data_IF_150652552886
#
_entry.id   IF_150652552886
#
_cell.length_a   1.000
_cell.length_b   1.000
_cell.length_c   1.000
_cell.angle_alpha   90.00
_cell.angle_beta   90.00
_cell.angle_gamma   90.00
#
_symmetry.space_group_name_H-M   'P 1'
#
loop_
_entity.id
_entity.type
_entity.pdbx_description
1 polymer ?
#
# COMPACT_ATOMS: atom_id res chain seq x y z
N UNK A 1 -28.27 -23.74 -8.25
CA UNK A 1 -27.58 -22.82 -9.10
C UNK A 1 -26.69 -21.86 -8.28
N UNK A 2 -26.65 -21.14 -7.61
CA UNK A 2 -25.85 -20.66 -6.85
C UNK A 2 -24.32 -20.74 -6.38
N UNK A 3 -25.21 -21.70 -5.59
CA UNK A 3 -23.54 -23.27 -5.11
C UNK A 3 -22.93 -23.76 -6.55
N UNK A 4 -23.34 -23.90 -7.73
CA UNK A 4 -22.97 -24.41 -8.87
C UNK A 4 -21.72 -23.18 -9.40
N UNK A 5 -22.23 -21.87 -9.31
CA UNK A 5 -21.54 -20.87 -9.65
C UNK A 5 -20.69 -20.32 -9.69
N UNK A 6 -21.13 -20.30 -7.73
CA UNK A 6 -19.27 -19.97 -6.67
C UNK A 6 -18.27 -21.09 -7.33
N UNK A 7 -18.97 -22.25 -6.86
CA UNK A 7 -17.99 -23.65 -7.76
C UNK A 7 -17.62 -23.48 -8.93
N UNK A 8 -17.63 -23.02 -10.12
CA UNK A 8 -17.56 -22.71 -11.28
C UNK A 8 -16.34 -21.61 -11.06
N UNK A 9 -16.39 -20.51 -10.80
CA UNK A 9 -16.02 -19.31 -10.62
C UNK A 9 -14.88 -19.72 -10.03
N UNK A 10 -14.60 -20.09 -9.05
CA UNK A 10 -13.37 -20.47 -7.92
C UNK A 10 -12.30 -21.40 -8.64
N UNK A 11 -13.07 -22.52 -9.67
CA UNK A 11 -12.79 -23.53 -9.97
C UNK A 11 -11.53 -22.97 -11.36
N UNK A 12 -12.24 -22.08 -12.31
CA UNK A 12 -11.97 -21.27 -13.48
C UNK A 12 -10.74 -20.29 -13.04
N UNK A 13 -11.01 -19.30 -11.55
CA UNK A 13 -10.06 -18.90 -11.46
C UNK A 13 -8.55 -19.33 -10.38
N UNK A 14 -9.12 -20.20 -9.91
CA UNK A 14 -7.20 -21.33 -9.50
C UNK A 14 -7.03 -22.10 -10.45
N UNK A 15 -7.88 -22.08 -11.79
CA UNK A 15 -6.87 -22.76 -12.84
C UNK A 15 -6.20 -21.55 -13.94
N UNK A 16 -6.70 -20.15 -13.48
CA UNK A 16 -5.69 -19.08 -14.65
C UNK A 16 -4.37 -19.05 -13.61
N UNK A 17 -4.53 -18.89 -12.52
CA UNK A 17 -3.70 -18.46 -10.97
C UNK A 17 -2.38 -20.17 -11.42
N UNK A 18 -2.87 -20.89 -11.01
CA UNK A 18 -1.86 -21.83 -10.86
C UNK A 18 -1.39 -21.86 -12.57
N UNK A 19 -1.81 -21.44 -13.65
CA UNK A 19 -1.19 -21.74 -15.18
C UNK A 19 -0.33 -20.33 -15.34
N UNK A 20 -0.21 -19.24 -14.35
CA UNK A 20 0.37 -18.07 -14.95
C UNK A 20 1.70 -18.34 -13.64
N UNK A 21 2.92 -18.36 -13.91
CA UNK A 21 4.36 -18.09 -12.97
C UNK A 21 4.34 -17.57 -12.69
N UNK A 22 3.74 -16.86 -11.71
CA UNK A 22 3.52 -15.93 -10.68
C UNK A 22 4.71 -15.46 -10.24
N UNK A 23 5.74 -14.72 -10.46
CA UNK A 23 7.22 -15.05 -9.55
C UNK A 23 6.77 -13.45 -8.98
N UNK A 24 7.12 -13.55 -7.02
CA UNK A 24 6.80 -12.54 -6.41
C UNK A 24 8.47 -11.99 -6.87
N UNK A 25 8.03 -10.88 -6.78
CA UNK A 25 8.90 -9.91 -6.82
C UNK A 25 8.97 -8.68 -6.09
N UNK A 26 10.19 -8.41 -5.36
CA UNK A 26 10.24 -7.38 -4.51
C UNK A 26 10.97 -6.16 -4.85
N UNK A 27 11.90 -5.81 -4.56
CA UNK A 27 12.41 -4.28 -5.13
C UNK A 27 12.78 -4.63 -6.86
N UNK A 28 12.58 -3.92 -7.25
CA UNK A 28 13.00 -3.61 -8.97
C UNK A 28 14.25 -4.25 -9.29
N UNK A 29 14.70 -4.75 -9.75
CA UNK A 29 15.93 -5.30 -10.67
C UNK A 29 16.64 -4.05 -11.05
N UNK A 30 17.79 -4.24 -11.06
CA UNK A 30 18.54 -2.97 -11.83
C UNK A 30 18.34 -2.81 -13.26
N UNK A 31 17.78 -2.11 -13.87
CA UNK A 31 17.62 -1.60 -15.16
C UNK A 31 19.07 -1.03 -15.84
N UNK A 32 19.55 -2.47 -16.57
CA UNK A 32 20.33 -2.76 -17.36
C UNK A 32 20.56 -2.12 -18.56
N UNK A 33 19.40 -2.10 -19.30
CA UNK A 33 18.96 -2.08 -20.69
C UNK A 33 19.62 -0.39 -21.39
N UNK A 34 19.75 -0.82 -22.56
CA UNK A 34 20.90 0.67 -23.58
C UNK A 34 19.29 1.83 -23.41
N UNK A 35 19.72 3.07 -23.25
CA UNK A 35 18.85 3.79 -24.21
C UNK A 35 18.96 3.77 -25.65
N UNK A 36 17.94 3.68 -26.37
CA UNK A 36 18.17 3.60 -28.24
C UNK A 36 17.87 4.87 -28.77
N UNK A 37 18.29 6.05 -27.90
CA UNK A 37 18.37 7.41 -28.70
C UNK A 37 17.11 7.82 -28.34
N UNK A 38 16.00 7.34 -28.21
CA UNK A 38 14.54 7.99 -28.34
C UNK A 38 13.83 7.62 -27.06
N UNK A 39 13.22 8.41 -26.47
CA UNK A 39 12.16 7.28 -25.57
C UNK A 39 11.44 6.39 -25.62
N UNK A 40 10.80 5.37 -25.03
CA UNK A 40 10.45 4.30 -25.01
C UNK A 40 9.04 4.10 -24.11
N UNK A 41 7.68 4.06 -24.42
CA UNK A 41 6.62 3.81 -23.84
C UNK A 41 5.96 2.82 -23.44
N UNK A 42 5.49 2.19 -22.27
CA UNK A 42 5.03 1.17 -22.17
C UNK A 42 3.51 1.50 -21.60
N UNK A 43 2.26 0.49 -21.53
CA UNK A 43 1.30 0.66 -20.71
C UNK A 43 0.96 -0.85 -20.24
N UNK A 44 0.58 -0.97 -18.86
CA UNK A 44 -0.04 -1.47 -18.33
C UNK A 44 -0.95 -1.52 -17.14
N UNK A 45 -2.10 -2.71 -17.46
CA UNK A 45 -3.62 -1.87 -17.54
C UNK A 45 -3.72 -3.61 -16.22
N UNK A 46 -4.38 -3.48 -15.34
CA UNK A 46 -5.29 -3.96 -14.51
C UNK A 46 -6.70 -4.19 -14.55
N UNK A 47 -7.28 -4.87 -14.87
CA UNK A 47 -8.54 -4.96 -14.24
C UNK A 47 -9.40 -6.41 -13.87
N UNK A 48 -10.00 -5.83 -12.85
CA UNK A 48 -10.63 -7.39 -11.71
C UNK A 48 -11.84 -6.66 -11.59
N UNK A 49 -12.36 -8.20 -11.72
CA UNK A 49 -13.84 -9.07 -11.93
C UNK A 49 -14.06 -9.52 -10.12
N UNK A 50 -15.11 -8.71 -9.39
CA UNK A 50 -15.12 -9.35 -8.06
C UNK A 50 -16.39 -10.18 -7.71
N UNK A 51 -16.61 -11.34 -7.55
CA UNK A 51 -17.75 -11.59 -6.28
C UNK A 51 -17.27 -11.87 -5.42
N UNK A 52 -18.60 -10.95 -4.48
CA UNK A 52 -18.67 -11.57 -3.38
C UNK A 52 -19.34 -12.18 -2.98
N UNK A 53 -19.04 -13.93 -2.22
CA UNK A 53 -19.97 -14.47 -1.56
C UNK A 53 -20.26 -14.36 0.17
N UNK A 54 -19.93 -12.85 0.57
CA UNK A 54 -20.25 -12.61 1.77
C UNK A 54 -22.21 -12.73 2.27
N UNK A 55 -22.44 -13.28 3.33
CA UNK A 55 -24.05 -13.19 4.02
C UNK A 55 -24.17 -13.41 5.57
N UNK A 56 -23.91 -11.81 5.27
CA UNK A 56 -23.83 -11.66 7.14
C UNK A 56 -25.14 -10.70 7.69
N UNK A 57 -25.98 -11.62 8.57
CA UNK A 57 -26.63 -10.63 8.76
C UNK A 57 -26.36 -9.75 9.89
N UNK A 58 -26.85 -8.00 9.49
CA UNK A 58 -26.05 -6.81 9.95
C UNK A 58 -27.10 -7.31 11.74
N UNK A 59 -26.11 -6.63 12.74
CA UNK A 59 -26.81 -6.32 13.84
C UNK A 59 -26.15 -5.04 14.47
N UNK A 60 -26.82 -4.40 15.07
CA UNK A 60 -26.40 -2.76 15.51
C UNK A 60 -25.92 -3.73 16.68
N UNK A 61 -26.29 -4.01 17.56
CA UNK A 61 -25.46 -4.57 18.76
C UNK A 61 -24.15 -5.11 18.88
N UNK A 62 -23.96 -5.83 17.48
CA UNK A 62 -22.70 -6.87 17.63
C UNK A 62 -21.57 -5.66 16.56
N UNK A 63 -21.98 -4.47 16.47
CA UNK A 63 -21.13 -3.44 15.82
C UNK A 63 -21.20 -2.48 16.99
N UNK A 64 -21.90 -1.86 17.28
CA UNK A 64 -22.43 -1.03 18.51
C UNK A 64 -20.85 -0.72 18.94
N UNK A 65 -19.66 -1.57 19.62
CA UNK A 65 -18.42 -1.43 20.18
C UNK A 65 -17.50 -0.44 19.20
N UNK A 66 -17.65 -0.85 17.90
CA UNK A 66 -16.68 -0.28 16.85
C UNK A 66 -17.42 0.83 16.09
N UNK A 67 -18.30 1.73 16.27
CA UNK A 67 -18.89 2.29 15.45
C UNK A 67 -18.46 4.09 16.74
N UNK A 68 -17.39 4.14 15.94
CA UNK A 68 -17.31 6.20 17.03
C UNK A 68 -19.19 6.63 17.10
N UNK A 69 -18.78 6.86 18.66
CA UNK A 69 -20.53 7.22 18.99
C UNK A 69 -20.65 8.49 18.70
N UNK A 70 -19.42 9.33 18.16
CA UNK A 70 -19.82 10.40 17.85
C UNK A 70 -20.65 11.13 16.08
N UNK A 71 -20.42 9.50 15.37
CA UNK A 71 -20.93 10.07 14.16
C UNK A 71 -22.65 9.24 14.44
N UNK A 72 -22.74 8.63 15.65
CA UNK A 72 -24.34 8.18 15.38
C UNK A 72 -25.32 9.10 16.28
N UNK A 73 -25.05 10.26 17.18
CA UNK A 73 -25.62 11.30 17.55
C UNK A 73 -25.92 12.04 16.40
N UNK A 74 -26.40 11.85 15.73
CA UNK A 74 -27.61 12.97 15.03
C UNK A 74 -28.62 12.77 15.31
N UNK A 75 -29.49 14.38 16.23
CA UNK A 75 -30.83 13.38 16.60
C UNK A 75 -31.49 13.64 15.49
N UNK A 76 -32.79 12.39 15.80
CA UNK A 76 -33.39 11.99 14.44
C UNK A 76 -33.15 10.39 13.51
N UNK A 77 -31.98 9.93 13.58
CA UNK A 77 -31.95 8.82 13.34
C UNK A 77 -32.53 7.48 14.23
N UNK A 78 -33.81 7.59 13.98
CA UNK A 78 -34.60 6.81 14.60
C UNK A 78 -34.69 4.87 13.16
N UNK A 79 -33.43 4.34 13.99
CA UNK A 79 -33.01 3.19 13.43
C UNK A 79 -33.37 2.46 12.11
N UNK A 80 -32.87 3.17 11.36
CA UNK A 80 -33.25 2.93 9.64
C UNK A 80 -32.07 1.52 10.10
N UNK A 81 -33.12 0.52 9.33
CA UNK A 81 -32.71 -0.86 9.40
C UNK A 81 -31.45 -1.24 8.04
N UNK A 82 -30.05 -1.33 8.99
CA UNK A 82 -29.18 -1.96 7.76
C UNK A 82 -29.25 -3.18 7.13
N UNK A 83 -30.05 -3.00 5.55
CA UNK A 83 -29.96 -4.41 5.38
C UNK A 83 -28.61 -5.28 5.39
N UNK A 84 -28.88 -6.46 5.47
CA UNK A 84 -27.64 -7.78 5.64
C UNK A 84 -26.92 -7.52 4.24
N UNK A 85 -25.31 -8.07 4.43
CA UNK A 85 -24.60 -8.01 3.31
C UNK A 85 -24.85 -9.11 2.52
N UNK A 86 -25.38 -9.04 1.63
CA UNK A 86 -25.47 -9.91 0.59
C UNK A 86 -24.54 -10.36 -0.63
N UNK A 87 -24.68 -11.73 -1.06
CA UNK A 87 -23.83 -11.69 -2.27
C UNK A 87 -23.95 -11.76 -3.26
N UNK A 88 -23.04 -10.90 -4.24
CA UNK A 88 -23.30 -10.51 -5.62
C UNK A 88 -22.21 -10.44 -6.32
N UNK A 89 -22.11 -9.59 -7.44
CA UNK A 89 -21.03 -8.90 -8.25
C UNK A 89 -21.04 -7.69 -7.79
N UNK A 90 -19.83 -7.61 -7.00
CA UNK A 90 -19.19 -5.66 -7.36
C UNK A 90 -19.17 -4.99 -8.87
N UNK A 91 -18.76 -3.51 -8.75
CA UNK A 91 -17.89 -2.97 -9.38
C UNK A 91 -16.88 -3.18 -10.00
N UNK A 92 -16.31 -4.00 -11.01
CA UNK A 92 -15.22 -3.54 -11.39
C UNK A 92 -13.96 -2.84 -10.99
N UNK A 93 -12.44 -3.25 -10.29
CA UNK A 93 -11.45 -2.02 -10.24
C UNK A 93 -10.78 -2.50 -11.91
N UNK A 94 -10.09 -1.22 -11.83
CA UNK A 94 -9.09 -1.02 -13.11
C UNK A 94 -7.85 -0.36 -12.40
N UNK A 95 -6.88 -0.49 -12.98
CA UNK A 95 -5.35 0.36 -13.25
C UNK A 95 -4.83 0.88 -14.70
N UNK A 96 -4.61 1.57 -14.71
CA UNK A 96 -3.14 2.45 -15.69
C UNK A 96 -2.02 2.71 -15.48
N UNK A 97 -1.18 1.81 -15.73
CA UNK A 97 0.19 2.55 -15.56
C UNK A 97 0.99 2.33 -17.02
N UNK A 98 1.71 3.96 -17.09
CA UNK A 98 2.02 4.34 -18.21
C UNK A 98 3.45 4.32 -17.57
N UNK A 99 4.59 3.46 -18.42
CA UNK A 99 6.13 3.72 -17.93
C UNK A 99 6.78 4.56 -19.08
N UNK A 100 7.46 5.21 -19.20
CA UNK A 100 8.50 5.65 -20.34
C UNK A 100 10.13 5.98 -19.44
N UNK A 101 10.91 5.23 -20.63
CA UNK A 101 12.39 5.08 -20.64
C UNK A 101 12.55 6.76 -21.23
N UNK A 102 13.02 7.72 -20.39
CA UNK A 102 13.34 9.01 -20.74
C UNK A 102 14.12 9.22 -21.70
N UNK A 103 15.32 8.96 -21.00
CA UNK A 103 17.28 9.00 -20.92
C UNK A 103 17.49 8.06 -20.22
N UNK A 104 19.04 7.69 -20.72
CA UNK A 104 20.02 6.63 -20.16
C UNK A 104 19.86 6.89 -18.59
N UNK A 105 19.40 5.30 -17.69
CA UNK A 105 19.22 5.34 -16.38
C UNK A 105 18.44 6.22 -16.18
N UNK A 106 17.33 6.74 -16.25
CA UNK A 106 16.08 8.04 -16.26
C UNK A 106 15.17 7.18 -16.43
N UNK A 107 13.95 6.27 -15.64
CA UNK A 107 12.57 6.14 -16.13
C UNK A 107 11.92 6.80 -15.20
N UNK A 108 10.39 6.86 -15.91
CA UNK A 108 9.78 7.52 -15.15
C UNK A 108 8.15 6.55 -15.13
N UNK A 109 7.44 6.26 -14.36
CA UNK A 109 5.74 6.18 -13.53
C UNK A 109 4.84 6.82 -13.08
N UNK A 110 4.20 6.90 -14.36
CA UNK A 110 2.37 7.23 -13.97
C UNK A 110 1.54 6.21 -13.28
N UNK A 111 1.03 6.02 -12.56
CA UNK A 111 -0.06 5.10 -11.88
C UNK A 111 -1.30 5.87 -11.73
N UNK A 112 -2.45 5.33 -12.18
CA UNK A 112 -3.77 5.58 -12.17
C UNK A 112 -5.00 4.38 -11.96
N UNK A 113 -5.65 5.12 -11.01
CA UNK A 113 -7.06 4.61 -11.01
C UNK A 113 -7.89 4.59 -11.76
N UNK A 114 -8.39 3.93 -12.66
CA UNK A 114 -9.21 4.40 -13.47
C UNK A 114 -10.37 3.87 -13.10
N UNK A 115 -10.63 3.04 -11.87
CA UNK A 115 -11.97 2.69 -10.93
C UNK A 115 -11.20 2.25 -9.56
N UNK A 116 -11.85 2.89 -8.80
CA UNK A 116 -11.75 2.15 -7.50
C UNK A 116 -12.85 2.39 -6.64
N UNK A 117 -12.94 1.88 -5.40
CA UNK A 117 -13.97 1.67 -4.32
C UNK A 117 -14.21 2.73 -4.02
N UNK A 118 -13.11 3.74 -3.50
CA UNK A 118 -13.55 5.08 -2.65
C UNK A 118 -13.36 6.35 -4.11
N UNK A 119 -13.20 6.14 -5.19
CA UNK A 119 -13.40 6.79 -6.08
C UNK A 119 -13.90 6.10 -7.45
N UNK A 120 -14.97 6.85 -8.12
CA UNK A 120 -15.93 6.40 -9.39
C UNK A 120 -15.50 7.88 -9.89
N UNK A 121 -14.65 8.02 -10.41
CA UNK A 121 -13.77 8.84 -11.04
C UNK A 121 -12.43 8.07 -11.62
N UNK A 122 -11.89 8.70 -12.35
CA UNK A 122 -10.27 8.53 -12.50
C UNK A 122 -9.33 9.16 -11.57
N UNK A 123 -8.36 8.70 -10.75
CA UNK A 123 -7.70 9.28 -10.29
C UNK A 123 -5.84 9.31 -10.04
N UNK A 124 -5.25 9.88 -10.07
CA UNK A 124 -4.08 9.45 -9.95
C UNK A 124 -3.38 9.00 -8.48
N UNK A 125 -3.20 7.81 -9.06
CA UNK A 125 -2.47 6.93 -7.56
C UNK A 125 -1.16 7.88 -6.99
N UNK A 126 -0.24 7.85 -7.76
CA UNK A 126 0.91 8.35 -7.92
C UNK A 126 1.88 8.27 -8.80
N UNK A 127 2.87 8.65 -8.92
CA UNK A 127 4.44 8.14 -9.86
C UNK A 127 5.58 8.67 -9.35
N UNK A 128 6.20 8.07 -10.37
CA UNK A 128 8.02 7.92 -9.96
C UNK A 128 8.97 8.08 -10.92
N UNK A 129 10.23 8.93 -10.55
CA UNK A 129 11.09 8.22 -11.42
C UNK A 129 12.51 7.70 -10.83
N UNK A 130 12.89 6.28 -11.47
CA UNK A 130 14.01 5.64 -10.54
C UNK A 130 15.02 6.35 -12.17
N UNK A 131 16.63 6.72 -11.22
CA UNK A 131 17.24 6.89 -11.89
C UNK A 131 18.81 5.81 -11.31
N UNK A 132 18.83 5.18 -12.38
CA UNK A 132 19.93 4.28 -12.30
C UNK A 132 21.14 4.41 -12.59
N UNK A 133 21.53 5.41 -13.57
CA UNK A 133 22.76 5.89 -13.79
C UNK A 133 23.16 7.57 -13.89
N UNK A 134 23.35 8.29 -13.76
CA UNK A 134 24.30 9.98 -13.68
C UNK A 134 24.91 10.50 -14.88
N UNK A 135 24.78 9.27 -16.49
CA UNK A 135 25.45 9.84 -17.32
C UNK A 135 24.71 11.17 -18.10
N UNK A 136 23.69 11.40 -17.49
CA UNK A 136 23.01 12.85 -17.81
C UNK A 136 23.72 14.10 -17.28
N UNK A 137 24.27 14.25 -15.83
CA UNK A 137 25.57 15.06 -15.27
C UNK A 137 26.39 15.09 -15.67
N UNK A 138 27.04 13.82 -16.22
CA UNK A 138 28.39 14.01 -17.25
C UNK A 138 28.49 12.40 -17.24
N UNK A 139 29.25 12.42 -18.58
CA UNK A 139 29.87 10.52 -18.91
C UNK A 139 30.09 9.79 -17.97
N UNK A 140 29.87 8.83 -17.00
CA UNK A 140 30.43 7.93 -16.48
C UNK A 140 30.59 8.80 -15.07
N UNK A 141 29.69 9.66 -14.58
CA UNK A 141 29.63 10.43 -12.99
C UNK A 141 29.15 9.34 -12.27
N UNK A 142 30.35 8.92 -11.21
CA UNK A 142 29.58 7.86 -9.89
C UNK A 142 29.30 6.45 -10.86
N UNK A 143 29.72 6.35 -11.83
CA UNK A 143 29.12 4.99 -12.25
C UNK A 143 29.75 3.66 -11.26
N UNK A 144 30.65 3.88 -10.61
CA UNK A 144 31.15 2.71 -9.90
C UNK A 144 30.00 2.79 -8.62
N UNK A 145 29.29 3.60 -8.35
CA UNK A 145 28.75 3.19 -6.86
C UNK A 145 27.04 3.40 -8.48
N UNK A 146 26.69 3.85 -8.73
CA UNK A 146 25.67 3.75 -9.83
C UNK A 146 25.22 2.41 -10.20
N UNK A 147 26.48 1.71 -10.25
CA UNK A 147 26.12 0.14 -10.93
C UNK A 147 25.38 -0.64 -9.62
N UNK A 148 25.35 -0.62 -8.26
CA UNK A 148 24.73 -1.10 -7.53
C UNK A 148 23.67 -0.23 -6.78
N UNK A 149 23.90 0.95 -7.18
CA UNK A 149 22.25 1.76 -6.51
C UNK A 149 21.79 2.10 -7.80
N UNK A 150 20.28 2.25 -6.90
CA UNK A 150 18.83 2.97 -7.78
C UNK A 150 18.73 4.10 -7.02
N UNK A 151 18.36 5.33 -7.35
CA UNK A 151 17.47 6.52 -6.75
C UNK A 151 16.26 6.64 -6.73
N UNK A 152 15.29 6.66 -6.26
CA UNK A 152 13.43 6.63 -6.65
C UNK A 152 13.16 7.86 -6.15
N UNK A 153 12.46 8.56 -6.65
CA UNK A 153 11.96 10.31 -6.36
C UNK A 153 10.72 10.12 -6.90
N UNK A 154 9.75 10.58 -6.14
CA UNK A 154 8.55 10.50 -6.64
C UNK A 154 7.19 10.63 -5.67
N UNK A 155 5.94 10.20 -5.87
CA UNK A 155 4.89 10.03 -5.01
C UNK A 155 4.74 8.85 -5.34
N UNK A 156 4.83 7.53 -4.36
CA UNK A 156 4.40 6.20 -4.16
C UNK A 156 4.25 5.49 -3.05
N UNK A 157 4.17 4.23 -2.95
CA UNK A 157 4.22 3.56 -1.77
C UNK A 157 5.79 3.51 -1.28
N UNK A 158 6.82 3.74 0.05
CA UNK A 158 7.87 3.59 0.63
C UNK A 158 8.12 2.55 0.66
N UNK A 159 9.39 2.34 0.66
CA UNK A 159 10.30 0.74 1.08
C UNK A 159 9.84 0.03 2.53
N UNK A 160 9.00 0.15 3.03
CA UNK A 160 8.64 -0.42 4.70
C UNK A 160 7.93 -1.66 4.36
N UNK A 161 8.73 -2.49 4.23
CA UNK A 161 8.11 -3.95 4.63
C UNK A 161 7.84 -4.78 3.19
N UNK A 162 7.96 -6.22 2.98
CA UNK A 162 8.02 -6.61 2.32
C UNK A 162 6.43 -7.01 1.55
N UNK A 163 5.61 -6.55 2.27
CA UNK A 163 3.66 -6.65 2.28
C UNK A 163 3.62 -6.12 1.24
N UNK A 164 4.00 -4.67 0.90
CA UNK A 164 3.63 -3.90 -0.21
C UNK A 164 3.89 -4.24 -1.24
N UNK A 165 4.86 -5.78 -1.37
CA UNK A 165 4.92 -6.31 -2.59
C UNK A 165 4.26 -7.15 -3.49
N UNK A 166 2.99 -7.77 -1.92
CA UNK A 166 2.54 -8.72 -2.36
C UNK A 166 0.81 -8.22 -2.21
N UNK A 167 0.49 -6.97 -1.75
CA UNK A 167 -0.34 -6.49 -1.52
C UNK A 167 -1.55 -6.28 -2.58
N UNK A 168 -2.67 -6.56 -2.56
CA UNK A 168 -3.82 -5.89 -3.44
C UNK A 168 -3.46 -4.33 -3.92
N UNK A 169 -3.50 -4.05 -4.71
CA UNK A 169 -3.49 -2.36 -4.96
C UNK A 169 -4.30 -2.23 -6.31
N UNK A 170 -5.70 -1.90 -5.98
CA UNK A 170 -6.64 -1.44 -6.26
C UNK A 170 -7.35 -2.93 -7.33
N UNK A 171 -7.06 -3.01 -8.69
CA UNK A 171 -7.03 -3.82 -9.66
C UNK A 171 -6.33 -5.32 -9.81
N UNK A 172 -4.53 -4.71 -9.18
CA UNK A 172 -3.84 -5.61 -9.08
C UNK A 172 -4.02 -6.48 -7.71
N UNK A 173 -4.43 -7.80 -8.18
CA UNK A 173 -4.41 -8.70 -7.07
C UNK A 173 -4.04 -9.65 -7.49
N UNK A 174 -2.96 -10.48 -8.69
CA UNK A 174 -2.60 -10.78 -8.49
C UNK A 174 -1.58 -11.68 -7.74
N UNK A 175 -0.76 -11.05 -7.06
CA UNK A 175 0.32 -11.11 -5.66
C UNK A 175 0.33 -11.38 -4.99
N UNK A 176 -1.44 -10.89 -4.29
CA UNK A 176 -1.66 -11.16 -3.26
C UNK A 176 -2.47 -12.66 -2.97
N UNK A 177 -2.09 -13.40 -2.39
CA UNK A 177 -3.18 -14.62 -2.52
C UNK A 177 -4.09 -14.78 -1.82
N UNK A 178 -4.16 -13.75 -0.66
CA UNK A 178 -5.49 -13.68 -0.04
C UNK A 178 -6.89 -12.27 -0.74
N UNK A 179 -6.08 -11.69 -1.91
CA UNK A 179 -6.83 -10.77 -2.43
C UNK A 179 -7.26 -9.89 -0.95
N UNK A 180 -7.56 -10.10 -0.08
CA UNK A 180 -7.33 -8.69 0.99
C UNK A 180 -5.83 -8.63 1.65
N UNK A 181 -5.89 -7.17 1.80
CA UNK A 181 -4.86 -6.56 2.65
C UNK A 181 -4.63 -7.30 4.29
N UNK A 182 -3.36 -6.59 4.78
CA UNK A 182 -3.46 -6.98 6.33
C UNK A 182 -4.41 -5.95 7.00
N UNK A 183 -5.33 -6.54 7.78
CA UNK A 183 -6.09 -5.95 8.92
C UNK A 183 -5.00 -4.24 9.40
N UNK A 184 -3.92 -4.21 9.50
CA UNK A 184 -3.02 -3.34 10.18
C UNK A 184 -1.62 -3.43 8.48
N UNK A 185 -2.04 -2.40 8.13
CA UNK A 185 -1.39 -2.25 6.74
C UNK A 185 -0.83 -1.26 6.51
N UNK A 186 0.59 -1.60 6.68
CA UNK A 186 1.26 -0.27 6.20
C UNK A 186 1.94 0.10 4.20
N UNK A 187 0.64 0.75 4.12
CA UNK A 187 0.75 1.88 2.60
C UNK A 187 1.06 3.42 3.16
N UNK A 188 2.52 4.28 2.32
CA UNK A 188 2.34 5.58 2.20
C UNK A 188 2.53 5.66 0.77
N UNK A 189 1.65 6.67 0.30
CA UNK A 189 1.52 7.18 -0.65
C UNK A 189 2.27 8.89 -0.31
N UNK A 190 3.19 8.87 0.25
CA UNK A 190 3.61 10.15 0.21
C UNK A 190 5.02 10.46 -0.96
N UNK A 191 5.64 11.72 -0.81
CA UNK A 191 6.37 11.99 -1.65
C UNK A 191 8.10 11.75 -0.98
N UNK A 192 8.87 11.24 -1.54
CA UNK A 192 9.50 10.60 -1.28
C UNK A 192 10.88 10.90 -2.20
N UNK A 193 12.07 10.56 -1.56
CA UNK A 193 13.64 9.90 -2.39
C UNK A 193 13.83 8.64 -1.59
N UNK A 194 14.54 8.25 -2.17
CA UNK A 194 14.64 6.58 -1.64
C UNK A 194 15.77 6.49 -2.74
N UNK A 195 16.90 5.46 -1.89
CA UNK A 195 18.17 4.95 -2.61
C UNK A 195 18.09 3.15 -2.02
N UNK A 196 17.84 2.17 -3.09
CA UNK A 196 17.79 1.02 -3.22
C UNK A 196 19.80 0.61 -3.37
N UNK A 197 20.37 0.38 -2.71
CA UNK A 197 21.74 0.00 -2.72
C UNK A 197 22.07 -2.09 -2.68
N UNK A 198 22.07 -1.99 -3.62
CA UNK A 198 22.36 -3.86 -3.59
C UNK A 198 23.75 -4.31 -3.43
N UNK A 199 24.26 -4.97 -3.05
CA UNK A 199 25.10 -5.95 -2.43
C UNK A 199 25.41 -7.35 -2.72
N UNK A 200 25.16 -7.66 -4.20
CA UNK A 200 25.33 -8.41 -5.07
C UNK A 200 26.65 -10.16 -4.12
N UNK A 201 27.63 -9.93 -3.66
CA UNK A 201 28.71 -10.53 -3.13
C UNK A 201 28.03 -11.06 -2.09
N UNK A 202 27.10 -11.58 -1.16
CA UNK A 202 26.57 -11.72 0.42
C UNK A 202 25.18 -11.41 -0.12
N UNK A 203 24.68 -11.74 -1.74
CA UNK A 203 23.24 -11.45 -1.64
C UNK A 203 22.26 -10.34 -0.67
N UNK A 204 22.89 -9.45 -0.56
CA UNK A 204 22.10 -8.70 0.50
C UNK A 204 21.62 -7.17 -0.45
N UNK A 205 20.63 -6.31 0.77
CA UNK A 205 20.75 -4.77 -0.30
C UNK A 205 20.14 -4.05 1.13
N UNK A 206 20.14 -2.67 0.99
CA UNK A 206 19.58 -1.57 1.77
C UNK A 206 19.17 -0.86 1.49
N UNK A 207 18.07 -0.63 1.62
CA UNK A 207 17.50 0.53 1.24
C UNK A 207 17.15 1.77 2.54
N UNK A 208 17.31 3.10 2.10
CA UNK A 208 17.07 4.05 2.80
C UNK A 208 16.62 5.38 2.28
N UNK A 209 15.86 6.48 3.04
CA UNK A 209 14.99 6.88 2.16
C UNK A 209 14.08 8.29 2.86
N UNK A 210 13.68 9.20 2.59
CA UNK A 210 12.96 10.31 2.96
C UNK A 210 11.88 10.73 2.70
N UNK A 211 10.49 10.81 3.21
CA UNK A 211 9.62 11.13 2.99
C UNK A 211 8.60 12.03 3.74
N UNK A 212 7.82 12.92 3.07
CA UNK A 212 6.93 14.24 3.81
C UNK A 212 5.92 13.00 4.68
N UNK A 213 5.71 12.03 4.43
CA UNK A 213 4.41 10.90 4.69
C UNK A 213 3.43 11.69 4.91
N UNK A 214 3.08 12.37 3.89
CA UNK A 214 1.76 12.51 3.35
C UNK A 214 1.02 12.39 2.16
N UNK A 215 0.34 11.59 1.81
CA UNK A 215 -0.13 11.49 0.64
C UNK A 215 -1.33 12.19 -0.21
N UNK A 216 -1.69 13.31 0.53
CA UNK A 216 -1.98 14.27 -0.15
C UNK A 216 -1.71 15.63 0.83
N UNK A 217 -0.79 16.63 0.28
CA UNK A 217 -0.52 17.57 1.01
C UNK A 217 -1.35 18.83 0.47
N UNK A 218 -2.78 18.75 1.14
CA UNK A 218 -3.41 19.86 1.25
C UNK A 218 -3.15 21.08 2.54
N UNK A 219 -2.11 21.04 3.32
CA UNK A 219 -1.60 21.54 4.12
C UNK A 219 -0.83 23.43 3.68
N UNK A 220 -1.97 23.91 2.83
CA UNK A 220 -1.25 24.94 2.47
C UNK A 220 -1.75 26.43 3.77
N UNK A 221 -2.29 25.41 5.14
CA UNK A 221 -2.21 26.17 6.11
C UNK A 221 -1.24 25.27 6.95
N UNK A 222 -0.27 26.31 7.87
CA UNK A 222 0.11 25.86 8.77
C UNK A 222 -0.69 25.51 9.86
N UNK A 223 -1.34 24.16 9.92
CA UNK A 223 -2.13 24.27 11.31
C UNK A 223 -1.69 23.84 12.31
N UNK A 224 -1.43 24.55 13.59
CA UNK A 224 -0.51 23.38 14.83
C UNK A 224 -1.94 23.17 15.76
N UNK A 225 -2.32 22.21 14.68
CA UNK A 225 -2.88 21.00 15.58
C UNK A 225 -1.95 20.19 16.25
N UNK A 226 -2.04 20.18 18.02
CA UNK A 226 -1.09 19.72 18.86
C UNK A 226 0.48 20.38 19.12
N UNK A 227 0.81 21.16 18.14
CA UNK A 227 2.08 22.28 18.84
C UNK A 227 2.99 21.50 17.56
N UNK A 228 3.05 20.76 16.06
CA UNK A 228 3.26 20.09 15.52
C UNK A 228 3.30 20.49 14.29
N UNK A 229 4.16 20.21 13.58
CA UNK A 229 4.71 21.40 11.68
C UNK A 229 3.96 20.28 11.36
N UNK A 230 3.40 20.78 10.08
CA UNK A 230 3.50 19.66 8.38
C UNK A 230 5.11 20.06 8.18
N UNK A 231 5.91 20.78 8.34
CA UNK A 231 6.98 20.43 7.72
C UNK A 231 8.34 19.43 8.22
N UNK A 232 7.56 18.47 8.92
CA UNK A 232 8.26 17.06 9.24
C UNK A 232 8.72 16.00 8.46
N UNK A 233 10.05 15.60 8.45
CA UNK A 233 10.07 14.56 7.73
C UNK A 233 10.43 12.52 8.25
N UNK A 234 9.78 12.13 7.76
CA UNK A 234 10.24 10.67 8.25
C UNK A 234 10.97 10.27 7.22
N UNK A 235 12.41 9.17 8.32
CA UNK A 235 13.24 8.81 7.78
C UNK A 235 12.87 7.15 8.05
N UNK A 236 13.17 6.50 7.22
CA UNK A 236 12.78 5.10 6.92
C UNK A 236 13.96 4.14 5.81
N UNK A 237 14.14 2.99 6.68
CA UNK A 237 15.43 2.04 5.93
C UNK A 237 15.08 0.71 6.12
N UNK A 238 15.82 -0.07 4.81
CA UNK A 238 15.41 -1.32 4.94
C UNK A 238 16.63 -2.06 4.85
N UNK A 239 17.24 -3.00 5.63
CA UNK A 239 18.17 -4.15 5.06
C UNK A 239 17.54 -5.55 4.67
N UNK A 240 18.03 -5.79 4.32
CA UNK A 240 17.63 -7.76 3.23
C UNK A 240 18.61 -8.43 2.80
N UNK A 241 18.25 -9.41 3.10
CA UNK A 241 18.93 -10.60 2.60
C UNK A 241 18.28 -11.54 1.36
N UNK A 242 18.64 -11.48 0.54
CA UNK A 242 17.37 -12.57 -0.72
C UNK A 242 18.37 -13.10 -1.49
N UNK A 243 18.57 -15.11 -1.02
CA UNK A 243 19.21 -15.86 -1.80
C UNK A 243 18.33 -16.98 -2.54
N UNK A 244 18.36 -16.95 -4.07
CA UNK A 244 18.19 -18.49 -4.43
C UNK A 244 19.14 -19.07 -4.59
N UNK A 245 19.33 -20.16 -3.40
CA UNK A 245 19.78 -21.51 -3.69
C UNK A 245 20.30 -22.41 -4.52
N UNK A 246 19.03 -22.80 -5.22
CA UNK A 246 18.40 -23.52 -6.11
C UNK A 246 17.42 -22.89 -7.01
N UNK A 247 17.18 -23.29 -8.58
CA UNK A 247 16.17 -23.34 -8.75
C UNK A 247 14.67 -23.17 -8.58
N UNK A 248 14.73 -24.26 -7.03
CA UNK A 248 13.49 -24.58 -6.39
C UNK A 248 13.81 -23.86 -5.35
N UNK A 249 14.79 -23.36 -4.46
CA UNK A 249 14.48 -22.98 -2.99
C UNK A 249 15.10 -21.05 -2.76
N UNK A 250 14.37 -20.28 -2.58
CA UNK A 250 14.68 -19.08 -2.64
C UNK A 250 14.08 -18.66 -0.91
N UNK A 251 15.37 -17.94 -0.15
CA UNK A 251 15.37 -17.43 1.32
C UNK A 251 15.24 -16.13 1.31
N UNK A 252 14.41 -15.08 1.60
CA UNK A 252 14.45 -13.79 1.36
C UNK A 252 14.20 -13.51 3.57
N UNK A 253 15.15 -12.62 3.99
CA UNK A 253 14.74 -11.93 5.47
C UNK A 253 15.16 -10.54 5.43
N UNK A 254 14.28 -9.79 5.77
CA UNK A 254 14.55 -8.28 5.97
C UNK A 254 13.94 -7.47 7.43
N UNK A 255 14.56 -6.53 7.34
CA UNK A 255 14.82 -5.87 8.35
C UNK A 255 13.95 -3.99 8.29
N UNK A 256 12.80 -3.50 8.27
CA UNK A 256 12.50 -2.64 7.81
C UNK A 256 12.48 -1.18 9.24
N UNK A 257 12.62 -0.28 9.67
CA UNK A 257 12.25 0.68 10.34
C UNK A 257 12.09 2.09 9.81
N UNK A 258 10.72 2.56 10.54
CA UNK A 258 10.13 4.18 10.20
C UNK A 258 10.15 5.04 11.38
N UNK A 259 10.89 5.85 11.29
CA UNK A 259 11.03 7.16 12.39
C UNK A 259 10.10 8.16 11.93
N UNK A 260 9.56 8.96 12.26
CA UNK A 260 9.19 10.24 12.15
C UNK A 260 9.08 11.28 13.83
N UNK A 261 8.78 12.57 13.58
CA UNK A 261 8.53 13.20 15.30
C UNK A 261 7.92 14.01 14.85
N UNK A 262 6.85 14.51 15.69
CA UNK A 262 6.85 16.06 15.82
C UNK A 262 5.58 16.59 14.02
N UNK A 263 4.87 15.23 13.16
CA UNK A 263 4.51 15.32 12.15
C UNK A 263 2.82 15.62 12.78
N UNK A 264 2.10 16.60 12.01
CA UNK A 264 0.21 16.70 12.37
C UNK A 264 -0.41 15.97 11.60
N UNK A 265 0.15 15.24 10.48
CA UNK A 265 -0.50 13.53 10.42
C UNK A 265 0.03 12.76 9.73
N UNK A 266 -0.12 11.45 10.31
CA UNK A 266 0.58 10.40 9.97
C UNK A 266 -0.01 9.25 8.78
N UNK A 267 0.16 9.56 7.69
CA UNK A 267 -0.37 8.51 6.69
C UNK A 267 0.43 7.20 6.51
N UNK A 268 1.31 6.54 6.98
CA UNK A 268 1.87 5.13 7.15
C UNK A 268 0.86 4.04 7.30
N UNK A 269 -0.27 4.13 8.29
CA UNK A 269 -1.11 3.44 8.34
C UNK A 269 -2.31 3.64 7.72
N UNK A 270 -2.62 4.80 7.16
CA UNK A 270 -3.92 5.03 6.81
C UNK A 270 -4.03 5.86 4.70
N UNK A 271 -2.75 5.39 4.11
CA UNK A 271 -2.30 5.82 3.22
C UNK A 271 -3.02 5.24 1.65
N UNK A 272 -3.49 4.00 2.35
CA UNK A 272 -3.99 3.45 1.09
C UNK A 272 -5.37 3.88 0.18
N UNK A 273 -5.17 4.48 -1.03
CA UNK A 273 -6.37 5.17 -1.64
C UNK A 273 -7.48 4.58 -1.88
N UNK A 274 -6.76 3.25 -2.80
CA UNK A 274 -7.83 1.95 -3.00
C UNK A 274 -8.91 1.31 -2.28
N UNK A 275 -8.26 1.13 -1.16
CA UNK A 275 -9.49 0.66 0.02
C UNK A 275 -9.30 -0.79 -0.14
N UNK A 276 -10.29 -1.45 0.65
CA UNK A 276 -10.41 -3.10 0.34
C UNK A 276 -11.14 -3.56 -0.55
N UNK A 277 -10.95 -4.91 -0.92
CA UNK A 277 -11.72 -5.10 -2.52
C UNK A 277 -12.94 -5.95 -1.87
N UNK A 278 -13.30 -5.88 -0.23
CA UNK A 278 -14.77 -6.51 -0.05
C UNK A 278 -15.43 -5.03 -0.10
N UNK A 279 -16.81 -5.25 -0.52
CA UNK A 279 -17.58 -3.85 -0.62
C UNK A 279 -19.00 -4.56 -0.18
N UNK A 280 -19.85 -3.26 0.25
CA UNK A 280 -21.03 -3.28 0.57
C UNK A 280 -22.25 -3.38 -0.67
N UNK A 281 -22.66 -4.64 -0.54
CA UNK A 281 -23.15 -4.79 -1.91
C UNK A 281 -24.31 -5.44 -0.88
N UNK A 282 -25.20 -4.41 -1.02
CA UNK A 282 -27.00 -4.30 -1.02
C UNK A 282 -27.43 -3.85 -0.05
N UNK A 283 -26.81 -3.06 1.12
CA UNK A 283 -27.22 -2.87 2.34
C UNK A 283 -28.14 -1.17 2.76
N UNK A 284 -29.36 -1.31 2.02
CA UNK A 284 -30.72 -0.61 1.99
C UNK A 284 -30.96 -0.05 3.57
N UNK A 285 -30.46 1.04 3.82
CA UNK A 285 -31.50 2.18 4.37
C UNK A 285 -31.16 3.39 4.91
N UNK A 286 -29.51 3.17 4.71
CA UNK A 286 -28.58 4.78 5.57
C UNK A 286 -27.55 4.71 4.66
N UNK A 287 -27.62 5.90 3.86
CA UNK A 287 -26.25 6.46 3.21
C UNK A 287 -25.29 7.14 3.74
N UNK A 288 -25.09 7.03 4.91
CA UNK A 288 -24.04 7.92 5.85
C UNK A 288 -23.24 6.93 6.25
N UNK A 289 -23.43 5.75 6.88
CA UNK A 289 -22.37 4.51 7.96
C UNK A 289 -21.93 3.07 6.77
N UNK A 290 -22.64 3.54 5.68
CA UNK A 290 -22.04 2.15 4.81
C UNK A 290 -22.09 2.79 3.11
N UNK A 291 -21.47 4.32 3.15
CA UNK A 291 -20.66 5.34 1.77
C UNK A 291 -19.89 4.20 1.19
N UNK A 292 -19.26 4.58 -0.20
CA UNK A 292 -18.20 4.63 -0.48
C UNK A 292 -17.22 4.88 0.08
N UNK A 293 -16.01 3.96 0.40
CA UNK A 293 -15.47 3.85 1.34
C UNK A 293 -15.88 3.12 2.99
N UNK A 294 -17.05 2.37 3.21
CA UNK A 294 -16.86 1.24 3.96
C UNK A 294 -16.11 0.12 3.71
N UNK A 295 -15.24 -0.27 4.79
CA UNK A 295 -13.93 -1.09 4.79
C UNK A 295 -14.26 -1.84 6.00
N UNK A 296 -14.61 -3.10 6.15
CA UNK A 296 -14.72 -3.96 7.31
C UNK A 296 -13.74 -4.38 8.29
N UNK A 297 -12.55 -4.37 7.74
CA UNK A 297 -11.03 -4.17 8.41
C UNK A 297 -10.48 -2.33 9.04
N UNK A 298 -11.01 -1.55 8.55
CA UNK A 298 -10.50 -0.24 9.11
C UNK A 298 -11.17 -0.16 10.57
N UNK A 299 -11.99 -0.89 10.89
CA UNK A 299 -12.25 -1.43 12.75
C UNK A 299 -11.11 -1.89 13.41
N UNK A 300 -10.58 -2.77 12.54
CA UNK A 300 -9.66 -3.45 13.34
C UNK A 300 -8.28 -2.65 13.64
N UNK A 301 -7.65 -1.47 13.17
CA UNK A 301 -6.75 -0.39 13.55
C UNK A 301 -7.44 0.45 14.49
N UNK A 302 -8.71 0.60 14.57
CA UNK A 302 -9.03 1.45 15.37
C UNK A 302 -9.94 0.67 17.03
N UNK A 303 -9.67 -0.34 17.29
CA UNK A 303 -10.01 -0.66 18.15
C UNK A 303 -10.02 -0.25 19.73
N UNK A 304 -10.63 0.26 20.32
CA UNK A 304 -11.78 0.87 21.20
C UNK A 304 -11.39 2.81 20.80
N UNK A 305 -12.14 3.07 19.75
CA UNK A 305 -12.30 4.51 18.99
C UNK A 305 -10.96 5.40 19.09
N UNK A 306 -9.78 4.56 18.82
CA UNK A 306 -8.11 4.94 18.50
C UNK A 306 -8.55 5.25 17.48
N UNK A 307 -8.46 6.55 17.28
CA UNK A 307 -8.08 7.57 15.62
C UNK A 307 -6.77 7.84 16.57
N UNK A 308 -5.77 6.25 16.89
CA UNK A 308 -4.58 6.89 17.66
C UNK A 308 -2.98 7.23 16.58
N UNK A 309 -3.15 6.54 15.72
CA UNK A 309 -2.27 6.68 14.57
C UNK A 309 -2.13 8.02 13.69
N UNK A 310 -2.89 8.46 12.74
CA UNK A 310 -3.07 9.73 12.15
C UNK A 310 -3.07 10.84 13.56
N UNK A 311 -3.38 11.07 14.87
CA UNK A 311 -2.85 11.80 15.67
C UNK A 311 -1.58 11.86 16.86
N UNK A 312 -0.81 10.80 16.66
CA UNK A 312 0.71 10.08 16.81
C UNK A 312 1.42 11.13 16.46
N UNK A 313 1.80 12.63 16.82
CA UNK A 313 2.86 12.74 15.74
C UNK A 313 4.17 12.05 16.04
N UNK A 314 4.39 11.48 16.88
CA UNK A 314 5.60 10.58 17.19
C UNK A 314 5.27 9.49 16.67
N UNK A 315 6.33 8.69 16.26
CA UNK A 315 5.68 7.14 15.60
C UNK A 315 7.34 6.65 15.19
N UNK A 316 7.59 5.33 16.17
CA UNK A 316 9.01 4.34 16.11
C UNK A 316 8.63 3.26 15.19
N UNK A 317 8.38 2.51 14.03
CA UNK A 317 7.59 1.16 13.57
C UNK A 317 8.96 0.65 13.25
N UNK A 318 8.89 -1.18 13.66
CA UNK A 318 10.12 -2.18 12.93
C UNK A 318 9.30 -3.05 12.38
N UNK A 319 9.61 -3.49 11.40
CA UNK A 319 8.95 -4.45 10.67
C UNK A 319 10.37 -5.69 10.05
N UNK A 320 9.94 -6.46 10.49
CA UNK A 320 10.83 -8.41 10.44
C UNK A 320 9.81 -9.18 9.15
N UNK A 321 10.55 -8.97 7.52
CA UNK A 321 9.80 -9.99 6.86
C UNK A 321 10.64 -11.32 6.42
N UNK A 322 9.67 -12.41 6.40
CA UNK A 322 10.01 -13.81 5.84
C UNK A 322 9.80 -14.55 4.91
N UNK A 323 10.56 -14.54 4.03
CA UNK A 323 9.76 -15.46 2.71
C UNK A 323 10.71 -16.27 2.67
N UNK A 324 9.82 -17.66 2.06
CA UNK A 324 10.68 -18.83 1.84
C UNK A 324 9.76 -19.20 0.78
N UNK A 325 10.54 -20.01 -0.13
CA UNK A 325 9.87 -20.38 -1.65
C UNK A 325 10.79 -21.65 -1.72
N UNK A 326 9.93 -22.87 -1.94
CA UNK A 326 10.12 -24.47 -2.19
C UNK A 326 9.35 -24.38 -3.72
N UNK A 327 9.78 -24.87 -4.49
CA UNK A 327 8.85 -25.49 -5.72
C UNK A 327 8.04 -24.45 -6.17
N UNK A 328 6.82 -24.78 -5.59
CA UNK A 328 5.45 -23.92 -6.02
C UNK A 328 4.63 -23.35 -4.51
N UNK A 329 5.59 -23.80 -3.82
CA UNK A 329 4.74 -23.18 -2.48
C UNK A 329 5.62 -22.15 -1.63
N UNK A 330 5.03 -21.21 -1.57
CA UNK A 330 5.30 -19.74 -0.77
C UNK A 330 4.81 -19.72 0.85
N UNK A 331 5.75 -19.45 1.25
CA UNK A 331 5.74 -19.10 2.93
C UNK A 331 6.18 -17.85 3.20
N UNK A 332 5.24 -17.48 3.66
CA UNK A 332 5.46 -15.33 4.09
C UNK A 332 4.88 -15.35 5.08
N UNK A 333 5.92 -14.40 5.98
CA UNK A 333 5.51 -14.11 7.43
C UNK A 333 6.10 -12.98 7.63
N UNK A 334 5.55 -12.26 8.43
CA UNK A 334 6.13 -10.74 9.16
C UNK A 334 5.39 -10.66 10.86
N UNK A 335 6.39 -9.95 11.18
CA UNK A 335 6.10 -9.53 12.51
C UNK A 335 6.21 -8.44 12.74
N UNK A 336 5.90 -7.41 13.37
CA UNK A 336 5.79 -6.13 13.62
C UNK A 336 5.27 -5.19 14.94
N UNK A 337 6.59 -4.16 15.60
CA UNK A 337 6.34 -3.74 16.19
C UNK A 337 6.59 -2.09 16.06
N UNK A 338 5.21 -1.66 16.62
CA UNK A 338 4.90 0.05 16.73
C UNK A 338 5.05 0.51 18.08
N UNK A 339 5.97 1.99 18.08
CA UNK A 339 5.90 2.57 19.35
C UNK A 339 5.10 4.06 18.93
N UNK A 340 4.00 4.82 19.14
CA UNK A 340 3.06 6.13 18.88
C UNK A 340 3.00 6.86 19.81
N UNK A 341 3.21 7.78 20.16
CA UNK A 341 3.14 8.75 21.18
C UNK A 341 2.20 9.93 20.75
N UNK A 342 1.41 10.15 21.66
CA UNK A 342 0.63 11.36 21.37
C UNK A 342 1.52 12.46 22.21
N UNK A 343 1.46 13.71 21.76
CA UNK A 343 1.98 15.27 22.17
C UNK A 343 0.85 15.59 23.11
N UNK A 344 1.17 15.84 24.54
CA UNK A 344 -0.27 16.49 25.48
C UNK A 344 0.13 17.92 24.91
N UNK A 345 -1.38 18.56 24.66
CA UNK A 345 -1.04 20.10 24.50
C UNK A 345 -0.93 21.11 25.11
N UNK A 346 -0.06 20.82 26.95
CA UNK A 346 0.49 21.59 27.68
C UNK A 346 1.88 21.28 27.99
N UNK A 347 2.29 21.79 26.95
CA UNK A 347 3.22 22.26 27.11
C UNK A 347 3.96 23.89 26.65
N UNK A 348 2.64 24.77 25.93
CA UNK A 348 2.99 25.62 25.17
C UNK A 348 2.25 26.88 26.10
N UNK A 349 2.99 27.19 27.12
CA UNK A 349 3.10 28.06 27.79
C UNK A 349 4.55 28.16 29.10
N UNK A 350 5.70 29.46 28.31
CA UNK A 350 6.50 29.77 28.69
C UNK A 350 6.63 31.15 27.84
#
# INVERSE_FOLDING_TARGET
MKKFAVVLLSTVVCGTLASAKIVQQFEPEKDTSAFKGKPEVSFAVDLSFYYQGIDQAWSASKYAPHVDANTWNVPGNTGAGVGDAESALSLPSANLDINAKVMSGFNVKLQTMLASHHHNETYVKGGYATIDNLDFIAPGFLSGFMKDATIKIGVNDIDYGDDQYRRTDNANVMRNPFINNLAVDAEDQGTHIELLYRIPAISSFVVMGVTNGQANPQDTAESDTYGTTSNTYAVYGKIGFDHEYTDDLRLRITESVYNVSGVNRQDLYEGDKAGNVIRNVYGTVNSAVLSSGWDPTRNYVNYKGTKQFSSAPDLLASKTNLFIKYQDTELYGMYEIMDAVKRSAELVSL
#
